data_IF_541808232257
#
_entry.id   IF_541808232257
#
_cell.length_a   1.000
_cell.length_b   1.000
_cell.length_c   1.000
_cell.angle_alpha   90.00
_cell.angle_beta   90.00
_cell.angle_gamma   90.00
#
_symmetry.space_group_name_H-M   'P 1'
#
loop_
_entity.id
_entity.type
_entity.pdbx_description
1 polymer ?
#
# COMPACT_ATOMS: atom_id res chain seq x y z
N UNK A 1 11.70 -46.57 37.34
CA UNK A 1 11.92 -47.10 35.67
C UNK A 1 11.94 -45.81 35.06
N UNK A 2 13.14 -45.69 34.08
CA UNK A 2 13.84 -44.26 33.88
C UNK A 2 12.48 -43.52 32.78
N UNK A 3 12.72 -42.37 32.95
CA UNK A 3 12.09 -41.33 32.13
C UNK A 3 13.24 -41.07 30.91
N UNK A 4 12.19 -41.34 30.15
CA UNK A 4 13.37 -41.37 28.43
C UNK A 4 14.04 -40.02 28.55
N UNK A 5 15.20 -39.59 28.71
CA UNK A 5 16.16 -38.81 27.97
C UNK A 5 15.92 -39.08 26.71
N UNK A 6 15.09 -38.20 25.96
CA UNK A 6 15.18 -37.98 24.50
C UNK A 6 16.53 -37.13 24.13
N UNK A 7 17.21 -37.66 23.72
CA UNK A 7 18.38 -37.26 23.10
C UNK A 7 18.34 -35.59 22.54
N UNK A 8 19.30 -34.90 23.46
CA UNK A 8 19.68 -33.50 23.16
C UNK A 8 20.35 -33.28 21.80
N UNK A 9 20.52 -34.40 20.71
CA UNK A 9 20.58 -34.11 19.43
C UNK A 9 20.20 -33.24 18.27
N UNK A 10 20.67 -32.23 17.80
CA UNK A 10 20.01 -31.46 16.88
C UNK A 10 19.88 -32.32 15.82
N UNK A 11 18.35 -32.63 15.39
CA UNK A 11 18.24 -33.04 14.41
C UNK A 11 18.68 -32.36 13.24
N UNK A 12 19.09 -32.83 11.87
CA UNK A 12 20.28 -32.18 10.81
C UNK A 12 18.49 -31.78 9.55
N UNK A 13 17.48 -31.56 10.36
CA UNK A 13 16.61 -31.27 9.26
C UNK A 13 16.25 -29.71 10.01
N UNK A 14 15.46 -28.96 8.84
CA UNK A 14 15.20 -27.55 8.73
C UNK A 14 13.81 -27.58 8.17
N UNK A 15 12.97 -26.71 8.60
CA UNK A 15 10.95 -26.54 8.57
C UNK A 15 11.44 -24.81 7.65
N UNK A 16 10.90 -24.96 6.78
CA UNK A 16 10.51 -23.27 6.32
C UNK A 16 9.13 -23.49 5.87
N UNK A 17 8.46 -22.70 6.55
CA UNK A 17 7.53 -21.82 6.58
C UNK A 17 7.19 -20.84 4.98
N UNK A 18 6.52 -21.17 4.48
CA UNK A 18 6.24 -20.08 2.57
C UNK A 18 7.26 -20.34 1.89
N UNK A 19 7.02 -21.41 0.55
CA UNK A 19 7.42 -21.28 -0.45
C UNK A 19 7.60 -20.13 -1.58
N UNK A 20 7.47 -18.92 -0.96
CA UNK A 20 8.03 -17.69 -1.65
C UNK A 20 9.88 -17.44 -2.60
N UNK A 21 9.71 -16.23 -2.39
CA UNK A 21 11.25 -16.16 -3.62
C UNK A 21 12.42 -16.33 -2.23
N UNK A 22 11.58 -16.11 -1.12
CA UNK A 22 12.93 -16.11 -0.26
C UNK A 22 13.01 -17.18 0.13
N UNK A 23 11.06 -17.98 0.55
CA UNK A 23 11.67 -19.38 1.41
C UNK A 23 12.29 -20.42 0.59
N UNK A 24 11.96 -20.25 -0.97
CA UNK A 24 12.39 -20.96 -2.04
C UNK A 24 14.33 -20.99 -2.13
N UNK A 25 14.87 -19.74 -2.01
CA UNK A 25 16.77 -19.85 -1.88
C UNK A 25 16.95 -19.92 -0.34
N UNK A 26 16.00 -19.51 0.60
CA UNK A 26 16.50 -20.67 2.18
C UNK A 26 16.83 -21.93 1.99
N UNK A 27 15.63 -22.73 1.68
CA UNK A 27 15.33 -24.10 1.22
C UNK A 27 16.88 -25.30 0.63
N UNK A 28 16.94 -23.90 -1.06
CA UNK A 28 18.62 -24.65 -1.53
C UNK A 28 19.78 -24.22 -0.57
N UNK A 29 19.41 -23.16 -0.40
CA UNK A 29 20.89 -22.68 0.58
C UNK A 29 21.24 -23.75 1.78
N UNK A 30 20.12 -23.83 2.42
CA UNK A 30 20.29 -25.16 3.35
C UNK A 30 20.35 -26.46 3.17
N UNK A 31 19.72 -27.04 1.66
CA UNK A 31 19.69 -28.39 0.93
C UNK A 31 20.88 -28.42 0.61
N UNK A 32 21.89 -27.48 0.24
CA UNK A 32 23.17 -27.43 -0.36
C UNK A 32 24.02 -27.51 0.91
N UNK A 33 23.73 -26.89 1.63
CA UNK A 33 24.98 -27.29 3.47
C UNK A 33 24.59 -28.47 3.53
N UNK A 34 23.67 -29.74 3.01
CA UNK A 34 23.57 -30.52 3.21
C UNK A 34 22.69 -30.91 4.58
N UNK A 35 21.88 -29.88 5.30
CA UNK A 35 20.69 -30.26 6.06
C UNK A 35 19.12 -30.66 5.06
N UNK A 36 18.45 -31.58 5.77
CA UNK A 36 17.17 -32.06 5.06
C UNK A 36 16.49 -30.55 5.41
N UNK A 37 15.86 -30.39 4.43
CA UNK A 37 14.58 -29.04 4.18
C UNK A 37 13.10 -29.65 3.88
N UNK A 38 12.10 -29.26 4.95
CA UNK A 38 10.47 -29.48 4.99
C UNK A 38 10.60 -27.90 4.37
N UNK A 39 9.75 -27.94 3.32
CA UNK A 39 9.22 -26.24 2.85
C UNK A 39 7.67 -26.44 2.82
N UNK A 40 6.74 -26.01 3.57
CA UNK A 40 5.46 -26.23 4.07
C UNK A 40 4.60 -24.70 2.98
N UNK A 41 3.75 -24.91 2.50
CA UNK A 41 3.03 -24.03 1.83
C UNK A 41 1.86 -24.28 1.94
N UNK A 42 0.95 -23.10 2.36
CA UNK A 42 -0.85 -23.37 2.39
C UNK A 42 -1.23 -23.05 0.88
N UNK A 43 -0.64 -22.45 -0.27
CA UNK A 43 -1.10 -22.54 -1.49
C UNK A 43 -0.86 -24.02 -2.20
N UNK A 44 -1.38 -24.29 -3.42
CA UNK A 44 -1.05 -25.41 -4.82
C UNK A 44 0.01 -25.88 -4.29
N UNK A 45 1.09 -24.56 -4.94
CA UNK A 45 2.68 -24.49 -5.53
C UNK A 45 2.84 -23.09 -5.01
N UNK A 46 4.85 -23.43 -4.49
CA UNK A 46 5.27 -22.73 -3.82
C UNK A 46 5.18 -21.71 -5.59
N UNK A 47 6.06 -20.72 -5.15
CA UNK A 47 6.34 -19.75 -5.89
C UNK A 47 5.85 -17.83 -5.71
N UNK A 48 4.82 -18.20 -4.16
CA UNK A 48 4.28 -16.97 -3.88
C UNK A 48 3.67 -15.58 -4.76
N UNK A 49 3.94 -14.63 -4.23
CA UNK A 49 2.90 -13.65 -4.75
C UNK A 49 3.54 -13.37 -6.18
N UNK A 50 5.04 -13.64 -6.21
CA UNK A 50 6.22 -13.10 -7.14
C UNK A 50 5.56 -14.27 -8.96
N UNK A 51 4.85 -15.18 -8.51
CA UNK A 51 4.30 -16.18 -9.48
C UNK A 51 3.42 -15.61 -10.09
N UNK A 52 2.51 -15.09 -9.24
CA UNK A 52 1.27 -14.16 -10.29
C UNK A 52 1.27 -13.03 -10.98
N UNK A 53 2.96 -12.71 -10.80
CA UNK A 53 3.12 -10.75 -11.41
C UNK A 53 3.39 -11.53 -12.81
N UNK A 54 3.20 -10.31 -14.07
CA UNK A 54 3.81 -10.80 -15.64
C UNK A 54 4.98 -10.46 -15.42
N UNK A 55 5.47 -9.04 -14.86
CA UNK A 55 6.85 -8.33 -15.10
C UNK A 55 7.09 -7.69 -13.42
N UNK A 56 8.54 -7.55 -13.37
CA UNK A 56 9.10 -6.83 -11.87
C UNK A 56 9.76 -5.82 -12.27
N UNK A 57 9.56 -4.80 -11.50
CA UNK A 57 10.27 -3.13 -11.30
C UNK A 57 11.37 -4.04 -10.67
N UNK A 58 12.51 -2.72 -11.28
CA UNK A 58 12.88 -2.22 -12.02
C UNK A 58 13.52 -2.50 -13.83
N UNK A 59 13.43 -3.63 -13.91
CA UNK A 59 14.02 -4.19 -15.27
C UNK A 59 13.04 -4.53 -16.13
N UNK A 60 11.57 -4.35 -15.65
CA UNK A 60 10.57 -5.19 -16.38
C UNK A 60 10.62 -6.57 -16.98
N UNK A 61 11.12 -7.30 -16.46
CA UNK A 61 11.50 -8.98 -16.72
C UNK A 61 10.35 -9.42 -16.18
N UNK A 62 10.06 -10.83 -16.99
CA UNK A 62 9.56 -11.38 -16.55
C UNK A 62 9.45 -12.53 -14.93
N UNK A 63 8.42 -12.50 -14.71
CA UNK A 63 8.56 -13.08 -12.81
C UNK A 63 8.94 -14.29 -13.29
N UNK A 64 8.09 -15.04 -14.14
CA UNK A 64 8.56 -16.19 -14.04
C UNK A 64 9.86 -17.25 -14.43
N UNK A 65 10.39 -15.77 -15.63
CA UNK A 65 11.98 -16.61 -16.28
C UNK A 65 12.79 -16.09 -15.10
N UNK A 66 12.40 -15.54 -13.70
CA UNK A 66 13.50 -15.02 -13.10
C UNK A 66 13.41 -16.20 -11.44
N UNK A 67 11.80 -16.71 -11.54
CA UNK A 67 11.85 -17.89 -10.41
C UNK A 67 11.92 -19.06 -11.27
N UNK A 68 11.91 -19.31 -12.50
CA UNK A 68 11.66 -21.04 -12.68
C UNK A 68 12.23 -21.53 -12.43
N UNK A 69 14.27 -21.16 -12.64
CA UNK A 69 15.53 -21.88 -12.08
C UNK A 69 15.10 -22.40 -11.01
N UNK A 70 14.83 -21.72 -10.26
CA UNK A 70 15.17 -21.82 -8.26
C UNK A 70 13.28 -23.19 -8.03
N UNK A 71 12.52 -22.78 -9.03
CA UNK A 71 11.10 -23.57 -8.36
C UNK A 71 11.58 -25.11 -8.86
N UNK A 72 12.77 -25.28 -10.11
CA UNK A 72 13.00 -26.61 -10.69
C UNK A 72 14.13 -27.24 -9.72
N UNK A 73 14.67 -26.54 -9.26
CA UNK A 73 15.97 -27.04 -8.04
C UNK A 73 15.49 -27.47 -7.05
N UNK A 74 14.44 -26.74 -6.32
CA UNK A 74 13.68 -26.79 -5.42
C UNK A 74 12.61 -28.42 -5.75
N UNK A 75 11.87 -28.34 -6.61
CA UNK A 75 11.40 -29.72 -6.98
C UNK A 75 11.82 -30.59 -6.91
N UNK A 76 13.28 -30.64 -7.24
CA UNK A 76 14.60 -31.69 -7.87
C UNK A 76 15.25 -32.00 -6.89
N UNK A 77 15.44 -31.19 -5.94
CA UNK A 77 16.37 -31.73 -5.11
C UNK A 77 15.74 -32.30 -3.98
N UNK A 78 16.91 -33.61 -3.55
CA UNK A 78 16.60 -34.76 -3.39
C UNK A 78 16.38 -34.33 -1.71
N UNK A 79 17.13 -33.82 -1.39
CA UNK A 79 16.80 -33.12 0.79
C UNK A 79 16.20 -31.88 0.60
N UNK A 80 15.03 -31.53 -0.56
CA UNK A 80 14.04 -30.89 -0.12
C UNK A 80 12.65 -31.53 -0.26
N UNK A 81 11.65 -31.80 0.95
CA UNK A 81 10.42 -32.05 0.75
C UNK A 81 9.74 -30.76 0.77
N UNK A 82 9.00 -30.75 -0.31
CA UNK A 82 7.93 -29.64 -0.88
C UNK A 82 6.28 -30.51 -0.20
N UNK A 83 6.13 -29.30 0.69
CA UNK A 83 4.54 -30.05 1.39
C UNK A 83 3.47 -28.29 0.95
N UNK A 84 2.95 -28.90 -0.10
CA UNK A 84 1.91 -27.87 -0.55
C UNK A 84 0.81 -28.40 0.25
N UNK A 85 -0.49 -27.10 -0.20
CA UNK A 85 -2.12 -27.11 0.62
C UNK A 85 -1.78 -27.13 2.29
N UNK A 86 -0.43 -26.85 2.88
CA UNK A 86 -0.45 -27.19 4.70
C UNK A 86 -0.54 -26.30 4.85
N UNK A 87 -1.53 -26.32 5.88
CA UNK A 87 -1.49 -25.20 7.37
C UNK A 87 -0.29 -25.49 8.55
N UNK A 88 0.05 -24.81 9.54
CA UNK A 88 0.76 -25.19 10.77
C UNK A 88 -0.39 -24.64 11.79
N UNK A 89 -0.40 -26.07 12.70
CA UNK A 89 -1.22 -26.31 14.06
C UNK A 89 -1.24 -25.82 14.78
N UNK A 90 0.44 -26.83 14.97
CA UNK A 90 0.52 -26.29 16.42
C UNK A 90 2.29 -26.66 16.05
N UNK A 91 3.30 -26.05 17.26
CA UNK A 91 4.56 -26.18 17.25
C UNK A 91 5.37 -26.54 18.87
N UNK A 92 5.67 -27.92 18.94
CA UNK A 92 6.48 -28.37 20.08
C UNK A 92 7.51 -28.66 20.47
N UNK A 93 8.37 -28.37 21.11
CA UNK A 93 9.37 -28.65 21.66
C UNK A 93 10.86 -27.06 21.59
N UNK A 94 11.80 -26.93 21.50
CA UNK A 94 13.15 -26.19 21.31
C UNK A 94 13.79 -26.26 20.20
N UNK A 95 14.55 -24.89 19.90
CA UNK A 95 15.26 -24.82 18.88
C UNK A 95 16.35 -25.95 18.74
N UNK A 96 16.48 -26.44 17.46
CA UNK A 96 17.24 -27.76 17.08
C UNK A 96 16.50 -29.10 17.01
N UNK A 97 15.18 -28.86 18.50
CA UNK A 97 14.37 -30.09 18.37
C UNK A 97 13.25 -30.29 19.05
N UNK A 98 12.60 -29.56 17.44
CA UNK A 98 10.87 -29.11 17.63
C UNK A 98 10.19 -30.51 16.53
N UNK A 99 8.86 -30.19 16.98
CA UNK A 99 7.82 -31.19 16.57
C UNK A 99 6.63 -30.50 16.04
N UNK A 100 6.23 -30.27 14.45
CA UNK A 100 5.50 -29.64 14.19
C UNK A 100 4.01 -30.45 13.71
N UNK A 101 3.22 -29.91 14.21
CA UNK A 101 1.95 -30.67 13.58
C UNK A 101 1.47 -29.88 12.29
N UNK A 102 1.04 -30.71 11.35
CA UNK A 102 1.00 -29.87 9.78
C UNK A 102 -0.83 -30.65 9.70
N UNK A 103 -1.81 -29.35 9.28
CA UNK A 103 -2.94 -29.84 8.19
C UNK A 103 -2.82 -29.70 6.91
N UNK A 104 -2.67 -30.94 6.26
CA UNK A 104 -2.54 -31.30 4.44
C UNK A 104 -3.95 -31.06 4.40
N UNK A 105 -4.66 -29.92 3.42
CA UNK A 105 -6.01 -29.76 2.58
C UNK A 105 -5.68 -30.93 1.40
N UNK A 106 -6.79 -31.36 1.30
CA UNK A 106 -6.89 -32.67 -0.29
C UNK A 106 -6.95 -31.28 -1.07
N UNK A 107 -5.98 -32.22 -1.93
CA UNK A 107 -5.40 -31.80 -3.55
C UNK A 107 -6.47 -32.20 -4.44
N UNK A 108 -7.65 -32.96 -3.91
CA UNK A 108 -8.19 -33.88 -4.89
C UNK A 108 -8.04 -34.17 -6.24
N UNK A 109 -6.34 -34.34 -6.37
CA UNK A 109 -5.28 -35.09 -7.31
C UNK A 109 -4.49 -36.26 -7.14
N UNK A 110 -4.23 -36.92 -7.42
CA UNK A 110 -3.69 -38.04 -7.12
C UNK A 110 -2.29 -37.64 -7.89
N UNK A 111 -1.29 -37.41 -6.92
CA UNK A 111 0.04 -37.09 -7.08
C UNK A 111 0.95 -37.61 -8.29
N UNK A 112 0.92 -39.13 -8.01
CA UNK A 112 1.73 -40.04 -8.44
C UNK A 112 0.93 -40.05 -9.73
N UNK A 113 -0.09 -40.00 -10.14
CA UNK A 113 -0.95 -40.55 -11.48
C UNK A 113 -0.95 -39.12 -12.39
N UNK A 114 -0.61 -37.44 -11.58
CA UNK A 114 -0.84 -36.77 -11.98
C UNK A 114 0.21 -36.83 -13.37
N UNK A 115 0.03 -35.79 -14.43
CA UNK A 115 0.48 -35.99 -15.64
C UNK A 115 0.69 -34.29 -16.28
N UNK A 116 0.08 -33.49 -15.43
CA UNK A 116 -0.25 -31.96 -15.63
C UNK A 116 -0.97 -31.57 -16.65
N UNK A 117 -1.89 -32.58 -17.70
CA UNK A 117 -2.92 -32.78 -18.47
C UNK A 117 -4.18 -31.39 -18.13
N UNK A 118 -4.58 -30.77 -17.05
CA UNK A 118 -4.91 -29.90 -16.77
C UNK A 118 -6.54 -30.08 -16.16
N UNK A 119 -7.12 -31.26 -16.64
CA UNK A 119 -8.11 -31.58 -16.38
C UNK A 119 -8.84 -31.39 -14.86
N UNK A 120 -8.05 -31.38 -13.91
CA UNK A 120 -8.45 -30.56 -12.73
C UNK A 120 -8.82 -29.51 -12.21
N UNK A 121 -8.27 -28.36 -13.16
CA UNK A 121 -8.47 -26.96 -13.62
C UNK A 121 -10.00 -26.97 -14.23
N UNK A 122 -10.42 -27.60 -15.05
CA UNK A 122 -11.61 -27.67 -15.62
C UNK A 122 -13.02 -27.89 -14.99
N UNK A 123 -12.30 -29.16 -14.34
CA UNK A 123 -13.46 -29.82 -13.31
C UNK A 123 -13.24 -29.21 -11.85
N UNK A 124 -12.71 -27.80 -11.64
CA UNK A 124 -12.23 -27.39 -10.30
C UNK A 124 -13.29 -26.23 -9.58
N UNK A 125 -14.13 -26.98 -8.60
CA UNK A 125 -15.28 -26.44 -8.15
C UNK A 125 -15.74 -24.94 -8.12
N UNK A 126 -14.41 -24.10 -7.68
CA UNK A 126 -14.32 -22.95 -7.65
C UNK A 126 -14.73 -21.84 -8.99
N UNK A 127 -14.89 -22.55 -10.07
CA UNK A 127 -15.21 -21.83 -10.96
C UNK A 127 -16.26 -21.16 -11.09
N UNK A 128 -17.66 -21.13 -9.90
CA UNK A 128 -18.49 -20.27 -9.69
C UNK A 128 -18.30 -19.46 -8.49
N UNK A 129 -17.37 -19.28 -7.89
CA UNK A 129 -17.18 -17.59 -7.65
C UNK A 129 -16.99 -16.50 -8.61
N UNK A 130 -17.93 -16.37 -8.80
CA UNK A 130 -18.50 -14.89 -9.85
C UNK A 130 -17.96 -13.93 -9.10
N UNK A 131 -16.35 -13.47 -9.87
CA UNK A 131 -15.93 -12.43 -9.80
C UNK A 131 -17.03 -11.11 -9.63
N UNK A 132 -18.29 -10.98 -8.62
CA UNK A 132 -18.93 -9.98 -8.60
C UNK A 132 -17.57 -8.37 -8.84
N UNK A 133 -18.30 -8.06 -10.33
CA UNK A 133 -17.65 -7.32 -10.87
C UNK A 133 -18.27 -5.95 -9.62
N UNK A 134 -17.62 -5.39 -8.36
CA UNK A 134 -18.02 -4.61 -7.28
C UNK A 134 -19.30 -3.96 -8.06
N UNK A 135 -20.96 -3.87 -7.23
CA UNK A 135 -21.46 -3.17 -8.25
C UNK A 135 -20.82 -1.54 -8.25
N UNK A 136 -21.04 -1.05 -9.21
CA UNK A 136 -20.58 -0.02 -10.09
C UNK A 136 -20.99 1.28 -8.40
N UNK A 137 -20.39 1.95 -7.41
CA UNK A 137 -21.40 2.38 -6.50
C UNK A 137 -22.11 3.76 -6.86
N UNK A 138 -23.34 3.36 -6.55
CA UNK A 138 -23.93 4.91 -7.07
C UNK A 138 -22.86 6.02 -6.84
N UNK A 139 -23.22 6.97 -7.81
CA UNK A 139 -22.14 8.29 -7.79
C UNK A 139 -23.32 8.94 -7.18
N UNK A 140 -23.53 9.31 -5.43
CA UNK A 140 -23.71 10.21 -5.19
C UNK A 140 -23.41 11.56 -5.41
N UNK A 141 -23.22 12.31 -5.99
CA UNK A 141 -23.11 13.63 -6.78
C UNK A 141 -24.21 14.84 -6.15
N UNK A 142 -23.81 15.69 -5.57
CA UNK A 142 -24.71 16.56 -5.60
C UNK A 142 -25.34 17.64 -6.83
N UNK A 143 -26.21 17.97 -7.15
CA UNK A 143 -26.47 18.55 -8.50
C UNK A 143 -25.57 19.89 -8.55
N UNK A 144 -25.33 20.46 -7.69
CA UNK A 144 -24.37 21.59 -8.01
C UNK A 144 -22.74 21.06 -8.17
N UNK A 145 -22.41 19.98 -8.25
CA UNK A 145 -21.22 19.04 -8.29
C UNK A 145 -21.10 19.20 -9.33
N UNK A 146 -22.32 18.55 -10.22
CA UNK A 146 -22.57 18.06 -11.52
C UNK A 146 -22.58 19.18 -12.33
N UNK A 147 -23.26 20.46 -11.93
CA UNK A 147 -23.00 21.24 -13.22
C UNK A 147 -21.89 22.68 -13.22
N UNK A 148 -21.28 22.40 -11.96
CA UNK A 148 -19.31 22.62 -12.43
C UNK A 148 -18.64 21.84 -13.34
N UNK A 149 -18.63 20.27 -12.74
CA UNK A 149 -18.08 19.67 -13.26
C UNK A 149 -18.60 19.18 -15.33
N UNK A 150 -20.00 19.52 -15.12
CA UNK A 150 -20.33 19.75 -16.56
C UNK A 150 -19.55 20.62 -17.42
N UNK A 151 -19.18 21.83 -17.07
CA UNK A 151 -18.56 23.36 -17.41
C UNK A 151 -17.40 22.77 -17.64
N UNK A 152 -16.67 22.48 -16.69
CA UNK A 152 -15.35 22.08 -16.95
C UNK A 152 -14.74 20.90 -17.91
N UNK A 153 -15.86 19.96 -18.29
CA UNK A 153 -15.51 18.68 -19.02
C UNK A 153 -15.66 19.27 -20.53
N UNK A 154 -17.10 19.96 -20.90
CA UNK A 154 -17.48 20.75 -22.14
C UNK A 154 -16.20 21.52 -22.35
N UNK A 155 -15.66 22.41 -21.46
CA UNK A 155 -14.47 23.66 -22.11
C UNK A 155 -13.19 22.69 -22.52
N UNK A 156 -13.27 21.26 -21.91
CA UNK A 156 -11.67 20.51 -22.21
C UNK A 156 -12.03 19.04 -23.07
N UNK A 157 -13.39 19.28 -23.67
CA UNK A 157 -13.77 18.13 -24.16
C UNK A 157 -12.77 17.39 -25.71
N UNK A 158 -12.46 18.50 -26.12
CA UNK A 158 -11.82 18.45 -27.89
C UNK A 158 -9.86 18.30 -27.41
N UNK A 159 -9.60 18.60 -26.28
CA UNK A 159 -8.13 18.76 -26.29
C UNK A 159 -7.85 16.93 -25.75
N UNK A 160 -6.56 16.18 -26.29
CA UNK A 160 -5.77 15.47 -26.87
C UNK A 160 -5.14 15.14 -25.22
N UNK A 161 -5.49 14.33 -24.38
CA UNK A 161 -5.16 14.12 -22.64
C UNK A 161 -5.84 15.26 -21.91
N UNK A 162 -6.75 15.72 -22.16
CA UNK A 162 -7.69 16.76 -21.13
C UNK A 162 -8.67 16.17 -19.99
N UNK A 163 -7.75 15.22 -19.54
CA UNK A 163 -7.84 14.66 -18.32
C UNK A 163 -7.23 15.23 -16.90
N UNK A 164 -5.95 15.47 -17.17
CA UNK A 164 -5.29 16.46 -16.62
C UNK A 164 -5.69 18.22 -16.41
N UNK A 165 -5.83 18.96 -17.29
CA UNK A 165 -6.88 19.98 -17.48
C UNK A 165 -7.83 20.21 -16.63
N UNK A 166 -8.75 18.96 -16.52
CA UNK A 166 -10.40 18.33 -15.62
C UNK A 166 -9.65 18.52 -14.70
N UNK A 167 -8.62 17.71 -14.32
CA UNK A 167 -8.56 17.63 -12.58
C UNK A 167 -8.22 18.63 -11.88
N UNK A 168 -6.77 19.44 -12.70
CA UNK A 168 -6.34 20.91 -12.42
C UNK A 168 -7.37 21.44 -11.75
N UNK A 169 -8.74 21.94 -12.56
CA UNK A 169 -9.85 22.67 -12.54
C UNK A 169 -10.64 22.64 -11.40
N UNK A 170 -10.85 21.05 -11.22
CA UNK A 170 -11.51 20.75 -10.44
C UNK A 170 -10.87 20.40 -8.59
N UNK A 171 -9.57 20.19 -8.86
CA UNK A 171 -8.92 20.74 -7.26
C UNK A 171 -9.00 22.17 -7.26
N UNK A 172 -8.72 23.26 -8.54
CA UNK A 172 -8.62 24.08 -8.18
C UNK A 172 -9.89 25.07 -7.46
N UNK A 173 -11.34 24.01 -7.46
CA UNK A 173 -12.22 24.27 -7.40
C UNK A 173 -12.56 24.17 -6.39
N UNK A 174 -12.05 22.53 -5.71
CA UNK A 174 -12.45 21.93 -4.76
C UNK A 174 -11.10 21.85 -3.16
N UNK A 175 -10.30 22.36 -3.79
CA UNK A 175 -8.84 22.13 -3.05
C UNK A 175 -8.39 20.76 -3.06
N UNK A 176 -9.41 19.82 -3.26
CA UNK A 176 -9.35 18.36 -3.10
C UNK A 176 -9.73 17.76 -4.88
N UNK A 177 -9.83 16.63 -4.33
CA UNK A 177 -10.55 15.71 -5.79
C UNK A 177 -11.31 14.69 -4.98
N UNK A 178 -12.25 15.19 -4.13
CA UNK A 178 -13.77 13.75 -3.82
C UNK A 178 -13.63 12.58 -4.66
N UNK A 179 -13.70 11.36 -4.40
CA UNK A 179 -14.03 10.54 -4.83
C UNK A 179 -15.37 10.32 -6.19
N UNK A 180 -16.43 11.02 -5.29
CA UNK A 180 -17.65 11.28 -6.80
C UNK A 180 -17.39 11.88 -7.64
N UNK A 181 -16.30 12.97 -7.60
CA UNK A 181 -15.98 13.86 -8.60
C UNK A 181 -15.07 12.80 -9.53
N UNK A 182 -14.69 12.07 -8.90
CA UNK A 182 -13.22 11.29 -9.73
C UNK A 182 -14.33 10.09 -10.75
N UNK A 183 -15.34 9.84 -9.84
CA UNK A 183 -16.20 8.72 -10.40
C UNK A 183 -17.04 9.15 -11.72
N UNK A 184 -17.19 10.13 -11.26
CA UNK A 184 -17.87 11.02 -12.75
C UNK A 184 -17.38 11.51 -13.64
N UNK A 185 -15.78 12.05 -13.47
CA UNK A 185 -14.92 12.08 -14.30
C UNK A 185 -14.58 11.11 -15.27
N UNK A 186 -14.63 10.04 -14.47
CA UNK A 186 -14.15 8.65 -15.67
C UNK A 186 -16.16 8.12 -16.39
N UNK A 187 -16.76 8.57 -15.91
CA UNK A 187 -17.79 8.09 -16.75
C UNK A 187 -18.10 8.95 -17.61
N UNK A 188 -17.82 10.00 -17.41
CA UNK A 188 -18.02 11.13 -18.61
C UNK A 188 -17.12 11.12 -19.42
N UNK A 189 -15.67 10.70 -19.33
CA UNK A 189 -15.20 11.00 -20.36
C UNK A 189 -14.33 9.45 -21.33
N UNK A 190 -15.14 8.51 -20.83
CA UNK A 190 -15.24 6.93 -20.76
C UNK A 190 -13.91 6.14 -20.50
N UNK A 191 -13.83 6.65 -19.42
CA UNK A 191 -11.83 6.39 -18.99
C UNK A 191 -11.92 5.62 -18.04
N UNK A 192 -11.04 4.30 -17.73
CA UNK A 192 -11.43 3.48 -16.35
C UNK A 192 -10.60 4.47 -14.98
N UNK A 193 -11.81 3.59 -14.54
CA UNK A 193 -11.55 4.62 -12.73
C UNK A 193 -9.80 4.51 -12.69
N UNK A 194 -9.75 3.36 -12.24
CA UNK A 194 -7.89 3.09 -12.55
C UNK A 194 -7.22 3.87 -13.02
N UNK A 195 -7.59 4.59 -14.30
CA UNK A 195 -6.22 5.60 -15.01
C UNK A 195 -6.48 7.04 -14.38
N UNK A 196 -7.76 7.47 -14.00
CA UNK A 196 -8.24 8.74 -13.23
C UNK A 196 -7.71 8.61 -11.68
N UNK A 197 -7.88 7.54 -10.99
CA UNK A 197 -6.96 7.17 -9.83
C UNK A 197 -5.22 7.24 -10.00
N UNK A 198 -4.42 6.84 -11.08
CA UNK A 198 -3.39 6.77 -11.28
C UNK A 198 -2.79 8.27 -11.64
N UNK A 199 -3.53 8.60 -12.82
CA UNK A 199 -3.31 10.27 -12.63
C UNK A 199 -3.10 10.89 -11.05
N UNK A 200 -4.73 10.88 -10.76
CA UNK A 200 -4.80 11.88 -9.12
C UNK A 200 -3.84 11.23 -8.10
N UNK A 201 -3.24 10.69 -8.20
CA UNK A 201 -2.03 9.91 -7.01
C UNK A 201 -0.41 10.04 -7.42
N UNK A 202 -0.44 10.30 -9.10
CA UNK A 202 1.02 10.46 -9.40
C UNK A 202 1.34 11.88 -9.49
N UNK A 203 0.46 12.83 -9.35
CA UNK A 203 0.95 14.36 -9.55
C UNK A 203 1.02 15.34 -7.70
N UNK A 204 1.98 15.09 -7.25
CA UNK A 204 1.97 15.68 -6.17
C UNK A 204 1.19 17.15 -5.74
N UNK A 205 0.53 17.98 -6.90
CA UNK A 205 -0.30 18.51 -6.55
C UNK A 205 -1.78 18.32 -6.41
N UNK A 206 -2.25 17.34 -6.72
CA UNK A 206 -3.17 16.94 -6.57
C UNK A 206 -3.46 16.17 -4.94
N UNK A 207 -4.72 16.27 -4.51
CA UNK A 207 -4.83 15.76 -2.66
C UNK A 207 -6.18 15.05 -2.91
N UNK A 208 -6.05 13.71 -2.59
CA UNK A 208 -7.65 12.56 -2.45
C UNK A 208 -7.96 13.33 -0.89
N UNK A 209 -7.10 13.85 -0.60
CA UNK A 209 -7.89 14.75 1.09
C UNK A 209 -7.99 15.38 1.20
N UNK A 210 -9.65 16.16 1.85
CA UNK A 210 -10.26 17.38 1.78
C UNK A 210 -9.12 18.83 2.69
N UNK A 211 -8.73 19.32 1.48
CA UNK A 211 -7.89 20.79 1.82
C UNK A 211 -8.70 21.73 1.86
N UNK A 212 -8.55 22.92 3.10
CA UNK A 212 -9.23 24.08 3.28
C UNK A 212 -8.32 25.22 2.28
N UNK A 213 -9.02 26.36 2.24
CA UNK A 213 -8.45 27.40 1.29
C UNK A 213 -7.52 27.99 1.92
N UNK A 214 -6.65 27.94 3.17
CA UNK A 214 -5.41 28.09 3.15
C UNK A 214 -4.85 26.65 4.39
N UNK A 215 -3.72 26.49 2.91
CA UNK A 215 -3.10 25.27 3.87
C UNK A 215 -1.67 25.65 4.54
N UNK A 216 -1.57 25.74 5.58
CA UNK A 216 -0.93 25.79 6.67
C UNK A 216 0.33 25.13 7.08
N UNK A 217 1.32 25.48 6.52
CA UNK A 217 2.65 24.02 5.99
C UNK A 217 3.57 24.84 7.58
N UNK A 218 3.72 23.77 8.56
CA UNK A 218 4.60 24.35 9.91
C UNK A 218 5.97 23.18 9.38
N UNK A 219 7.56 24.25 9.30
CA UNK A 219 9.08 23.60 9.35
C UNK A 219 8.89 22.98 10.43
N UNK A 220 9.43 21.40 10.57
CA UNK A 220 9.89 20.73 11.79
C UNK A 220 11.12 20.20 11.47
N UNK A 221 11.85 21.27 10.18
CA UNK A 221 13.27 20.55 10.38
C UNK A 221 14.26 21.23 11.84
N UNK A 222 15.34 21.19 11.99
CA UNK A 222 16.22 20.99 13.46
C UNK A 222 16.68 22.23 13.66
N UNK A 223 16.66 23.10 12.73
CA UNK A 223 16.35 24.91 13.06
C UNK A 223 14.88 25.19 13.54
N UNK A 224 14.34 24.83 13.08
CA UNK A 224 12.72 25.59 13.63
C UNK A 224 12.48 24.50 14.82
N UNK A 225 13.24 23.03 15.07
CA UNK A 225 12.52 22.65 16.36
C UNK A 225 13.01 22.66 17.19
N UNK A 226 14.41 23.47 17.11
CA UNK A 226 15.83 23.50 18.45
C UNK A 226 14.74 24.87 18.74
N UNK A 227 14.46 25.67 18.42
CA UNK A 227 13.96 26.77 18.08
C UNK A 227 12.62 26.85 18.71
N UNK A 228 11.85 25.38 18.77
CA UNK A 228 10.34 25.56 19.47
C UNK A 228 9.40 25.52 19.15
N UNK A 229 10.00 25.00 17.09
CA UNK A 229 8.51 24.64 16.83
C UNK A 229 6.80 23.96 17.16
N UNK A 230 7.34 22.67 17.77
CA UNK A 230 6.81 21.77 18.30
C UNK A 230 5.71 22.93 19.11
N UNK A 231 6.10 24.53 19.82
CA UNK A 231 5.31 24.75 20.78
C UNK A 231 4.58 25.81 19.27
N UNK A 232 4.51 26.32 18.89
CA UNK A 232 4.10 26.37 17.55
C UNK A 232 2.78 25.75 17.09
N UNK A 233 2.97 24.16 16.98
CA UNK A 233 2.00 23.44 16.27
C UNK A 233 0.50 22.93 17.44
N UNK A 234 1.16 23.06 18.86
CA UNK A 234 0.31 22.78 19.70
C UNK A 234 -0.63 23.72 19.72
N UNK A 235 0.09 25.06 19.55
CA UNK A 235 -0.96 26.21 19.84
C UNK A 235 -1.73 26.54 18.73
N UNK A 236 -1.77 26.03 17.51
CA UNK A 236 -2.20 25.95 16.18
C UNK A 236 -3.52 24.59 16.34
N UNK A 237 -3.01 23.52 16.92
CA UNK A 237 -4.18 22.36 17.14
C UNK A 237 -4.90 22.61 17.91
N UNK A 238 -4.56 23.40 19.07
CA UNK A 238 -5.50 23.82 20.10
C UNK A 238 -6.75 25.21 20.07
N UNK A 239 -6.15 25.79 18.55
CA UNK A 239 -6.80 26.59 18.16
C UNK A 239 -7.42 26.70 17.09
N UNK A 240 -7.51 25.98 16.19
CA UNK A 240 -7.92 24.99 15.26
C UNK A 240 -9.00 24.56 15.65
N UNK A 241 -8.67 23.19 16.39
CA UNK A 241 -9.26 21.66 16.64
C UNK A 241 -9.03 20.92 16.63
N UNK A 242 -8.04 21.02 15.92
CA UNK A 242 -7.35 19.76 14.64
C UNK A 242 -6.18 18.91 14.70
N UNK A 243 -5.71 18.04 14.45
CA UNK A 243 -4.26 17.76 14.62
C UNK A 243 -3.89 17.61 13.19
N UNK A 244 -2.25 17.26 13.49
CA UNK A 244 -1.62 17.19 12.29
C UNK A 244 -1.77 16.08 11.00
N UNK A 245 -2.01 17.37 9.97
CA UNK A 245 -2.41 16.49 8.58
C UNK A 245 -4.49 16.39 8.77
N UNK A 246 -5.13 17.38 9.50
CA UNK A 246 -6.54 17.18 9.37
C UNK A 246 -6.44 19.06 8.85
N UNK A 247 -7.86 18.64 8.18
CA UNK A 247 -8.46 20.02 8.41
C UNK A 247 -9.71 20.24 9.03
N UNK A 248 -10.03 21.49 9.20
CA UNK A 248 -11.31 21.88 10.23
C UNK A 248 -12.42 22.09 9.33
N UNK A 249 -13.79 21.50 10.09
CA UNK A 249 -14.54 21.35 9.54
C UNK A 249 -15.07 22.29 8.70
N UNK A 250 -15.05 23.70 8.69
CA UNK A 250 -15.43 24.87 8.19
C UNK A 250 -14.55 24.98 6.72
N UNK A 251 -13.46 23.94 6.29
CA UNK A 251 -12.50 23.97 4.94
C UNK A 251 -12.10 25.08 4.83
N UNK A 252 -11.98 26.24 6.17
CA UNK A 252 -11.08 27.07 5.94
C UNK A 252 -9.37 26.92 6.23
N UNK A 253 -9.29 25.80 6.87
CA UNK A 253 -7.49 25.38 7.48
C UNK A 253 -7.68 24.41 7.37
N UNK A 254 -6.42 24.11 6.90
CA UNK A 254 -5.23 22.56 6.62
C UNK A 254 -3.91 22.57 7.83
N UNK A 255 -3.58 21.59 8.57
CA UNK A 255 -2.27 21.73 9.37
C UNK A 255 -1.67 20.66 8.48
N UNK A 256 -0.22 21.37 8.09
CA UNK A 256 0.64 20.12 6.99
C UNK A 256 1.93 20.48 8.05
N UNK A 257 2.45 19.47 7.41
CA UNK A 257 3.87 19.92 8.83
C UNK A 257 4.92 18.88 7.27
N UNK A 258 6.07 19.72 7.78
CA UNK A 258 7.06 19.64 5.82
C UNK A 258 8.55 19.16 6.92
N UNK A 259 9.94 19.10 6.82
CA UNK A 259 11.00 18.44 6.89
C UNK A 259 11.76 20.29 6.63
N UNK A 260 11.35 20.76 5.64
CA UNK A 260 12.15 21.88 4.96
C UNK A 260 11.46 22.81 4.76
N UNK A 261 11.07 23.91 5.01
CA UNK A 261 10.26 24.95 4.02
C UNK A 261 12.17 25.73 3.71
N UNK A 262 13.09 26.09 3.59
CA UNK A 262 14.61 26.63 3.70
C UNK A 262 15.15 27.64 3.87
N UNK A 263 14.36 28.63 4.99
CA UNK A 263 14.23 29.58 5.32
C UNK A 263 14.36 29.38 6.94
N UNK A 264 15.47 29.11 7.42
CA UNK A 264 16.43 28.62 8.66
C UNK A 264 16.60 30.08 9.76
N UNK A 265 17.01 30.80 8.72
CA UNK A 265 17.20 32.48 9.25
C UNK A 265 16.10 33.08 9.95
N UNK A 266 14.84 32.94 9.39
CA UNK A 266 13.55 33.29 10.19
C UNK A 266 12.90 32.11 11.36
N UNK A 267 13.58 31.43 11.39
CA UNK A 267 12.83 29.72 12.59
C UNK A 267 12.54 30.74 13.42
N UNK A 268 11.56 30.26 13.84
CA UNK A 268 10.58 29.13 13.02
C UNK A 268 9.67 29.73 12.71
N UNK A 269 9.79 29.21 11.30
CA UNK A 269 9.02 29.33 9.57
C UNK A 269 7.70 28.31 9.97
N UNK A 270 6.12 28.95 9.91
CA UNK A 270 5.48 28.53 8.72
C UNK A 270 5.48 29.45 7.35
N UNK A 271 4.51 28.19 6.86
CA UNK A 271 4.05 28.92 5.31
C UNK A 271 2.15 28.90 5.21
N UNK A 272 1.81 30.14 4.77
CA UNK A 272 0.45 29.73 4.51
C UNK A 272 -0.01 30.24 3.02
N UNK A 273 -0.39 29.29 2.21
CA UNK A 273 -0.79 29.20 1.11
C UNK A 273 0.58 29.13 0.46
N UNK A 274 0.75 30.14 -0.38
CA UNK A 274 2.01 30.98 -0.88
C UNK A 274 2.93 31.62 0.23
N UNK A 275 2.17 32.34 1.04
CA UNK A 275 3.23 33.11 1.82
C UNK A 275 4.11 32.64 3.24
N UNK A 276 4.93 33.05 3.22
CA UNK A 276 6.32 32.72 4.10
C UNK A 276 5.91 33.58 5.37
N UNK A 277 5.73 32.84 6.42
CA UNK A 277 6.02 33.91 8.19
C UNK A 277 6.67 32.86 9.16
N UNK A 278 7.60 34.38 9.08
CA UNK A 278 9.01 34.37 9.82
C UNK A 278 8.65 34.40 11.58
N UNK A 279 9.91 33.67 12.44
CA UNK A 279 9.65 34.19 13.81
C UNK A 279 8.79 34.57 14.26
N UNK A 280 7.91 33.13 14.23
CA UNK A 280 6.66 32.93 15.16
C UNK A 280 6.74 32.37 16.14
N UNK A 281 5.87 32.82 16.66
CA UNK A 281 5.62 32.76 18.57
C UNK A 281 3.80 32.13 19.15
N UNK A 282 3.80 31.72 20.11
CA UNK A 282 2.17 31.32 20.17
C UNK A 282 1.48 32.61 20.31
N UNK A 283 1.62 33.68 20.57
CA UNK A 283 1.23 35.04 20.06
C UNK A 283 1.33 35.41 19.03
N UNK A 284 1.74 35.45 17.95
CA UNK A 284 1.94 35.66 16.59
C UNK A 284 1.03 35.16 15.84
N UNK A 285 0.62 33.89 16.30
CA UNK A 285 -0.44 32.87 16.08
C UNK A 285 -1.46 33.03 15.73
N UNK A 286 -2.27 33.73 16.88
CA UNK A 286 -3.58 34.31 16.93
C UNK A 286 -3.83 35.54 15.86
N UNK A 287 -2.67 35.91 15.73
CA UNK A 287 -2.60 37.00 14.44
C UNK A 287 -3.21 36.57 13.35
N UNK A 288 -2.06 36.05 13.08
CA UNK A 288 -2.08 35.41 11.90
C UNK A 288 -3.41 34.92 11.41
N UNK A 289 -3.95 33.66 12.40
CA UNK A 289 -5.56 32.82 12.23
C UNK A 289 -6.19 34.31 11.96
N UNK A 290 -6.24 35.14 12.99
CA UNK A 290 -7.36 36.27 12.58
C UNK A 290 -7.44 37.14 11.40
N UNK A 291 -6.08 37.28 10.90
CA UNK A 291 -5.80 37.96 9.36
C UNK A 291 -6.32 37.31 8.51
N UNK A 292 -6.18 35.68 8.41
CA UNK A 292 -6.77 34.64 7.45
C UNK A 292 -8.01 34.35 7.42
N UNK A 293 -8.72 34.33 8.51
CA UNK A 293 -10.71 34.20 8.67
C UNK A 293 -11.31 35.48 8.32
N UNK A 294 -10.60 36.61 7.96
CA UNK A 294 -11.37 37.76 7.57
C UNK A 294 -11.38 38.29 6.05
N UNK A 295 -10.14 37.16 5.38
CA UNK A 295 -9.84 37.85 3.54
C UNK A 295 -10.52 36.60 3.21
#
# INVERSE_FOLDING_TARGET
MALNTVDKEKIGAALIVGGGIGGMQAALDLAESGIKVYLVDNKPSIGGVMAQLDKTFPTNDCAMCTMAPRLVEVGRHKDIEVISLADIESIRGNAGNFNVKIIKRPRYVDEEKCTGCGICTENCPVRNIIYVTPEKDKIEISVKDMEIMNKIIEEYKDAEGGLVPVLQKANDTYNYLPEPVLKYTAEKLDIPLSVVCRIATFYNAFSLEPRGKHIITVCLGTACHVKGAGKVISALENKLGIKKGETTEDMLFTLETVRCIGCCGLAPVLKVGENIHGLMSKGKVQELISAYKNA
#
